data_IF_840895927040
#
_entry.id   IF_840895927040
#
_cell.length_a   1.000
_cell.length_b   1.000
_cell.length_c   1.000
_cell.angle_alpha   90.00
_cell.angle_beta   90.00
_cell.angle_gamma   90.00
#
_symmetry.space_group_name_H-M   'P 1'
#
loop_
_entity.id
_entity.type
_entity.pdbx_description
1 polymer ?
#
# COMPACT_ATOMS: atom_id res chain seq x y z
N UNK A 1 -45.68 -47.32 -12.10
CA UNK A 1 -44.98 -45.63 -12.23
C UNK A 1 -44.69 -44.81 -12.20
N UNK A 2 -44.14 -43.93 -10.66
CA UNK A 2 -44.41 -42.74 -10.53
C UNK A 2 -42.70 -42.37 -11.04
N UNK A 3 -42.93 -41.34 -11.93
CA UNK A 3 -41.79 -40.50 -12.60
C UNK A 3 -41.40 -39.48 -11.63
N UNK A 4 -40.45 -39.74 -10.44
CA UNK A 4 -39.65 -38.61 -9.83
C UNK A 4 -38.79 -37.58 -11.02
N UNK A 5 -39.58 -36.42 -10.70
CA UNK A 5 -38.83 -35.37 -12.15
C UNK A 5 -38.06 -34.41 -10.68
N UNK A 6 -36.90 -34.37 -10.89
CA UNK A 6 -35.73 -33.95 -9.55
C UNK A 6 -35.24 -32.66 -10.74
N UNK A 7 -36.22 -31.70 -9.75
CA UNK A 7 -35.20 -29.98 -10.36
C UNK A 7 -34.43 -29.64 -9.89
N UNK A 8 -33.40 -29.90 -10.27
CA UNK A 8 -32.07 -29.07 -10.15
C UNK A 8 -32.43 -27.59 -10.37
N UNK A 9 -32.68 -26.94 -9.07
CA UNK A 9 -32.94 -25.50 -8.70
C UNK A 9 -31.05 -24.76 -8.90
N UNK A 10 -30.36 -24.48 -10.15
CA UNK A 10 -28.93 -24.10 -10.44
C UNK A 10 -29.25 -22.56 -9.62
N UNK A 11 -28.56 -22.51 -8.17
CA UNK A 11 -28.06 -21.21 -7.28
C UNK A 11 -27.12 -20.57 -8.08
N UNK A 12 -27.52 -19.99 -9.43
CA UNK A 12 -26.61 -18.38 -9.80
C UNK A 12 -26.12 -18.13 -8.26
N UNK A 13 -24.92 -18.39 -8.40
CA UNK A 13 -24.18 -17.17 -7.00
C UNK A 13 -23.93 -16.30 -7.83
N UNK A 14 -24.21 -14.91 -7.62
CA UNK A 14 -23.55 -13.77 -8.12
C UNK A 14 -22.01 -13.80 -7.73
N UNK A 15 -20.78 -14.26 -8.73
CA UNK A 15 -19.78 -13.85 -8.78
C UNK A 15 -19.66 -12.03 -8.67
N UNK A 16 -19.65 -11.78 -7.69
CA UNK A 16 -19.52 -10.59 -7.41
C UNK A 16 -17.72 -10.09 -8.29
N UNK A 17 -17.72 -9.89 -9.86
CA UNK A 17 -16.80 -9.27 -10.18
C UNK A 17 -16.05 -8.37 -9.09
N UNK A 18 -15.48 -8.62 -8.50
CA UNK A 18 -14.52 -7.39 -8.11
C UNK A 18 -13.87 -7.04 -9.55
N UNK A 19 -14.00 -6.20 -9.52
CA UNK A 19 -13.11 -5.25 -10.58
C UNK A 19 -11.70 -5.36 -10.48
N UNK A 20 -10.72 -5.96 -11.18
CA UNK A 20 -9.53 -6.49 -10.35
C UNK A 20 -8.61 -5.11 -10.94
N UNK A 21 -8.37 -4.77 -9.79
CA UNK A 21 -7.72 -3.58 -10.30
C UNK A 21 -6.67 -3.22 -11.12
N UNK A 22 -6.74 -2.56 -11.90
CA UNK A 22 -5.34 -2.65 -13.10
C UNK A 22 -3.87 -2.44 -12.60
N UNK A 23 -3.73 -1.51 -11.65
CA UNK A 23 -2.61 -1.10 -11.21
C UNK A 23 -2.55 -1.39 -9.59
N UNK A 24 -1.72 -1.66 -8.94
CA UNK A 24 -1.21 -2.05 -7.94
C UNK A 24 -0.20 -0.92 -6.73
N UNK A 25 -0.69 0.20 -7.23
CA UNK A 25 -0.35 1.82 -6.38
C UNK A 25 -1.01 2.01 -5.05
N UNK A 26 -2.22 0.71 -4.62
CA UNK A 26 -3.01 0.95 -3.47
C UNK A 26 -1.55 -0.52 -2.84
N UNK A 27 -1.34 -1.19 -3.12
CA UNK A 27 -0.37 -2.06 -2.76
C UNK A 27 0.69 -1.79 -2.65
N UNK A 28 1.24 -0.65 -3.05
CA UNK A 28 2.29 0.07 -3.27
C UNK A 28 2.28 0.62 -1.30
N UNK A 29 1.33 1.52 -1.31
CA UNK A 29 0.69 2.09 -0.42
C UNK A 29 0.12 1.03 0.52
N UNK A 30 0.56 -0.12 1.01
CA UNK A 30 -0.07 -1.15 2.12
C UNK A 30 -1.29 -1.30 2.49
N UNK A 31 -1.40 -1.65 1.14
CA UNK A 31 -3.75 -1.65 1.37
C UNK A 31 -3.85 -2.37 0.46
N UNK A 32 -5.34 -3.11 0.46
CA UNK A 32 -5.40 -3.69 -0.86
C UNK A 32 -7.60 -3.40 -0.99
N UNK A 33 -7.87 -4.00 -2.15
CA UNK A 33 -9.30 -3.65 -2.66
C UNK A 33 -9.58 -2.54 -3.04
N UNK A 34 -10.39 -1.88 -3.47
CA UNK A 34 -11.04 -1.27 -3.99
C UNK A 34 -10.71 0.54 -3.22
N UNK A 35 -9.51 1.13 -3.12
CA UNK A 35 -9.28 2.04 -2.04
C UNK A 35 -9.57 3.20 -2.90
N UNK A 36 -10.18 4.14 -1.93
CA UNK A 36 -10.50 5.66 -2.80
C UNK A 36 -9.97 6.34 -2.18
N UNK A 37 -9.07 6.33 -0.93
CA UNK A 37 -8.32 7.43 -0.09
C UNK A 37 -7.55 6.78 1.22
N UNK A 38 -6.48 7.05 0.89
CA UNK A 38 -5.49 6.81 2.94
C UNK A 38 -5.49 7.77 3.17
N UNK A 39 -5.86 8.58 4.39
CA UNK A 39 -5.20 9.16 5.21
C UNK A 39 -4.01 8.82 6.28
N UNK A 40 -3.21 9.19 6.20
CA UNK A 40 -2.27 8.59 7.38
C UNK A 40 -1.78 9.66 8.47
N UNK A 41 -1.93 9.79 9.86
CA UNK A 41 -1.27 10.77 10.92
C UNK A 41 -0.11 10.27 11.11
N UNK A 42 1.03 11.46 11.35
CA UNK A 42 2.56 11.27 11.62
C UNK A 42 2.71 12.65 12.18
N UNK A 43 3.56 12.35 13.41
CA UNK A 43 4.09 13.25 14.07
C UNK A 43 2.95 14.54 14.16
N UNK A 44 1.83 14.63 13.90
CA UNK A 44 0.98 15.88 14.21
C UNK A 44 0.52 16.55 12.76
N UNK A 45 1.18 15.85 11.62
CA UNK A 45 0.99 15.84 10.66
C UNK A 45 -0.34 15.13 9.86
N UNK A 46 -1.39 15.45 9.11
CA UNK A 46 -2.13 14.27 8.54
C UNK A 46 -1.84 14.38 6.92
N UNK A 47 -1.41 13.20 6.05
CA UNK A 47 -1.08 13.35 4.13
C UNK A 47 -2.77 12.23 3.57
N UNK A 48 -2.54 12.37 3.00
CA UNK A 48 -4.02 11.93 2.29
C UNK A 48 -3.60 11.24 0.54
N UNK A 49 -3.81 10.10 0.03
CA UNK A 49 -2.98 10.14 -0.83
C UNK A 49 -4.84 8.88 -1.55
N UNK A 50 -5.04 9.49 -2.74
CA UNK A 50 -6.34 9.14 -3.60
C UNK A 50 -5.82 8.35 -4.30
N UNK A 51 -6.40 7.25 -4.95
CA UNK A 51 -6.53 6.65 -5.80
C UNK A 51 -8.15 6.67 -7.08
N UNK A 52 -7.43 5.97 -8.32
CA UNK A 52 -8.75 6.04 -8.93
C UNK A 52 -9.52 4.71 -8.83
N UNK A 53 -9.98 4.33 -9.48
CA UNK A 53 -10.96 3.00 -9.35
C UNK A 53 -10.44 1.71 -9.81
N UNK A 54 -9.82 1.90 -10.64
CA UNK A 54 -8.35 1.29 -11.32
C UNK A 54 -6.92 0.82 -10.66
N UNK A 55 -7.33 1.67 -9.48
CA UNK A 55 -5.83 1.22 -8.37
C UNK A 55 -4.82 2.70 -8.64
N UNK A 56 -5.23 3.21 -9.79
CA UNK A 56 -3.91 3.82 -9.98
C UNK A 56 -3.97 5.55 -8.29
N UNK A 57 -2.53 5.30 -8.47
CA UNK A 57 -2.50 6.83 -7.41
C UNK A 57 -3.05 8.04 -8.14
N UNK A 58 -3.59 9.11 -7.77
CA UNK A 58 -3.36 10.82 -8.48
C UNK A 58 -2.16 11.45 -7.49
N UNK A 59 -2.29 12.26 -8.04
CA UNK A 59 -1.19 13.26 -7.64
C UNK A 59 0.63 13.26 -8.26
N UNK A 60 0.60 11.78 -9.13
CA UNK A 60 1.96 11.59 -9.19
C UNK A 60 1.81 11.66 -11.16
N UNK A 61 3.15 12.41 -11.48
CA UNK A 61 4.00 12.52 -12.47
C UNK A 61 4.56 11.81 -12.98
N UNK A 62 4.88 11.23 -14.22
CA UNK A 62 5.96 10.75 -15.26
C UNK A 62 5.81 9.11 -14.79
N UNK A 63 4.71 8.38 -14.40
CA UNK A 63 4.60 6.91 -13.85
C UNK A 63 5.09 6.07 -14.82
N UNK A 64 5.50 5.39 -14.71
CA UNK A 64 6.15 4.19 -15.41
C UNK A 64 5.70 2.91 -14.80
N UNK A 65 5.29 2.01 -15.53
CA UNK A 65 4.44 0.66 -15.37
C UNK A 65 5.01 -0.73 -15.69
N UNK A 66 5.00 -1.97 -15.15
CA UNK A 66 5.45 -3.22 -15.41
C UNK A 66 4.52 -3.25 -16.47
N UNK A 67 4.64 -4.19 -17.27
CA UNK A 67 3.20 -5.27 -18.20
C UNK A 67 2.27 -5.89 -17.31
N UNK A 68 2.37 -5.89 -16.01
CA UNK A 68 1.69 -6.08 -14.98
C UNK A 68 0.99 -5.54 -13.86
N UNK A 69 1.30 -3.73 -14.28
CA UNK A 69 0.64 -3.01 -13.45
C UNK A 69 1.26 -2.40 -12.20
N UNK A 70 2.31 -3.25 -12.05
CA UNK A 70 3.34 -2.90 -11.14
C UNK A 70 4.22 -1.49 -11.41
N UNK A 71 4.00 -0.59 -10.50
CA UNK A 71 4.74 1.02 -10.19
C UNK A 71 6.16 0.82 -10.52
N UNK A 72 6.98 1.45 -11.12
CA UNK A 72 8.50 1.16 -10.96
C UNK A 72 9.45 2.52 -11.15
N UNK A 73 8.59 3.42 -11.16
CA UNK A 73 9.01 4.47 -10.71
C UNK A 73 7.81 5.81 -11.09
N UNK A 74 7.74 7.04 -10.35
CA UNK A 74 6.98 7.57 -10.65
C UNK A 74 7.57 9.23 -10.01
N UNK A 75 7.25 10.76 -10.38
CA UNK A 75 7.22 11.44 -9.52
C UNK A 75 6.79 11.89 -9.02
N UNK A 76 6.61 12.34 -7.42
CA UNK A 76 5.90 12.58 -6.32
C UNK A 76 6.36 14.35 -6.45
N UNK A 77 5.61 15.36 -5.77
CA UNK A 77 5.57 16.57 -5.33
C UNK A 77 5.79 16.38 -3.68
N UNK A 78 6.64 16.97 -3.29
CA UNK A 78 7.29 17.27 -2.12
C UNK A 78 7.95 18.55 -1.84
N UNK A 79 7.73 19.14 -0.66
CA UNK A 79 8.03 20.79 -0.42
C UNK A 79 7.64 21.55 -1.84
N UNK A 80 6.95 21.25 -2.74
CA UNK A 80 7.26 22.16 -4.43
C UNK A 80 7.96 21.58 -5.22
N UNK A 81 8.86 20.90 -4.37
CA UNK A 81 9.86 19.76 -5.95
C UNK A 81 9.64 18.93 -5.99
N UNK A 82 9.69 17.72 -6.97
CA UNK A 82 8.94 17.27 -8.02
C UNK A 82 10.34 16.27 -7.27
N UNK A 83 10.24 14.87 -6.76
CA UNK A 83 10.93 14.10 -6.61
C UNK A 83 11.05 12.52 -7.23
N UNK A 84 11.70 12.18 -7.55
CA UNK A 84 11.42 10.65 -8.51
C UNK A 84 11.78 9.43 -7.47
N UNK A 85 10.52 8.73 -7.28
CA UNK A 85 10.43 7.76 -6.35
C UNK A 85 10.12 6.61 -7.38
N UNK A 86 12.09 5.27 -7.23
CA UNK A 86 11.75 4.29 -7.65
C UNK A 86 11.30 3.56 -6.93
N UNK A 87 10.50 2.11 -7.45
CA UNK A 87 9.93 0.85 -6.23
C UNK A 87 10.71 -0.01 -7.28
N UNK A 88 10.60 -1.14 -6.32
CA UNK A 88 11.18 -2.60 -6.30
C UNK A 88 9.99 -3.45 -5.50
N UNK A 89 10.05 -4.35 -6.21
CA UNK A 89 8.89 -5.69 -5.73
C UNK A 89 9.60 -6.96 -5.45
N UNK A 90 8.44 -7.36 -4.29
CA UNK A 90 8.99 -8.94 -4.45
C UNK A 90 7.70 -9.82 -4.10
N UNK A 91 7.57 -11.05 -4.82
CA UNK A 91 5.97 -11.40 -4.36
C UNK A 91 4.91 -10.95 -4.04
N UNK A 92 4.84 -9.92 -5.26
CA UNK A 92 3.83 -8.62 -5.25
C UNK A 92 3.45 -7.41 -3.92
N UNK A 93 4.65 -7.70 -3.16
CA UNK A 93 4.87 -6.59 -2.32
C UNK A 93 6.26 -5.58 -2.55
N UNK A 94 5.92 -3.88 -2.42
CA UNK A 94 6.95 -3.27 -2.08
C UNK A 94 8.31 -3.92 -1.58
N UNK A 95 8.97 -4.36 -2.00
CA UNK A 95 10.53 -4.74 -1.15
C UNK A 95 11.14 -3.52 -0.82
N UNK A 96 11.32 -2.44 -1.85
CA UNK A 96 11.92 -1.55 -1.72
C UNK A 96 11.50 0.00 -2.32
N UNK A 97 11.89 1.27 -1.75
CA UNK A 97 11.45 2.51 -2.41
C UNK A 97 12.85 3.50 -2.68
N UNK A 98 13.46 3.60 -3.27
CA UNK A 98 14.21 4.96 -3.84
C UNK A 98 13.92 6.31 -4.01
N UNK A 99 14.20 6.93 -3.46
CA UNK A 99 14.46 8.69 -3.80
C UNK A 99 15.73 9.22 -3.92
N UNK A 100 15.66 9.95 -4.63
CA UNK A 100 17.01 11.35 -5.06
C UNK A 100 16.46 12.45 -4.36
N UNK A 101 16.87 12.87 -3.11
CA UNK A 101 16.79 14.17 -2.82
C UNK A 101 17.66 14.86 -2.60
N UNK A 102 18.52 16.23 -3.31
CA UNK A 102 19.38 17.07 -3.03
C UNK A 102 20.99 16.54 -3.46
N UNK A 103 20.41 15.61 -4.81
CA UNK A 103 21.33 14.64 -5.14
C UNK A 103 22.04 13.61 -4.16
N UNK A 104 21.18 13.40 -3.41
CA UNK A 104 21.85 11.77 -2.86
C UNK A 104 20.14 10.83 -3.06
N UNK A 105 20.64 9.45 -2.73
CA UNK A 105 20.09 8.38 -2.71
C UNK A 105 19.32 8.17 -1.08
N UNK A 106 18.18 7.97 -0.88
CA UNK A 106 17.65 7.49 0.45
C UNK A 106 17.14 6.21 -0.46
N UNK A 107 17.49 4.73 0.21
CA UNK A 107 16.73 3.67 -0.05
C UNK A 107 15.95 3.37 1.30
N UNK A 108 14.36 2.98 1.24
CA UNK A 108 13.66 2.55 2.24
C UNK A 108 13.81 1.17 1.95
N UNK A 109 13.70 0.04 2.74
CA UNK A 109 14.09 -1.62 2.64
C UNK A 109 12.41 -2.17 3.86
N UNK A 110 11.32 -2.51 3.07
CA UNK A 110 10.28 -3.25 3.91
C UNK A 110 10.64 -4.79 4.21
N UNK A 111 10.85 -4.83 5.50
CA UNK A 111 10.94 -6.33 6.48
C UNK A 111 9.79 -6.33 6.85
N UNK A 112 9.46 -7.59 6.14
CA UNK A 112 7.88 -8.00 6.29
C UNK A 112 7.87 -9.07 6.98
N UNK A 113 7.16 -9.93 8.06
CA UNK A 113 6.92 -11.17 8.80
C UNK A 113 6.46 -12.58 7.73
N UNK A 114 6.02 -13.38 8.53
CA UNK A 114 5.37 -14.81 8.17
C UNK A 114 4.21 -14.11 7.18
N UNK A 115 3.18 -13.44 7.89
CA UNK A 115 2.13 -12.97 7.80
C UNK A 115 1.78 -12.09 6.27
N UNK A 116 3.42 -11.79 6.20
CA UNK A 116 3.57 -10.52 5.13
C UNK A 116 3.00 -9.25 5.79
N UNK A 117 2.81 -8.90 6.70
CA UNK A 117 2.63 -7.98 7.55
C UNK A 117 4.32 -6.95 7.60
N UNK A 118 4.43 -5.59 7.58
CA UNK A 118 5.66 -5.17 7.18
C UNK A 118 5.80 -4.57 8.99
N UNK A 119 7.16 -5.60 9.55
CA UNK A 119 7.65 -5.88 10.72
C UNK A 119 8.52 -4.74 11.06
N UNK A 120 9.70 -3.91 10.28
CA UNK A 120 9.96 -3.04 10.26
C UNK A 120 10.26 -2.05 8.86
N UNK A 121 11.18 -1.35 8.95
CA UNK A 121 11.35 -0.40 7.92
C UNK A 121 13.01 -0.20 8.46
N UNK A 122 14.30 -0.86 6.86
CA UNK A 122 15.13 -0.02 7.52
C UNK A 122 15.44 0.81 5.90
N UNK A 123 16.26 1.67 6.62
CA UNK A 123 17.00 3.18 5.91
C UNK A 123 18.52 3.31 5.67
N UNK A 124 18.98 3.75 4.86
CA UNK A 124 20.13 4.05 4.52
C UNK A 124 20.20 5.39 4.74
N UNK A 125 21.09 5.46 5.67
CA UNK A 125 21.09 7.51 5.81
C UNK A 125 22.51 8.01 5.59
N UNK A 126 23.16 7.37 4.23
CA UNK A 126 24.33 7.94 4.61
C UNK A 126 25.54 6.97 4.95
N UNK A 127 25.76 5.30 4.96
CA UNK A 127 26.40 5.11 6.00
C UNK A 127 25.70 4.40 6.88
N UNK A 128 24.84 5.00 7.98
CA UNK A 128 24.18 4.68 8.83
C UNK A 128 22.84 4.05 8.57
N UNK A 129 22.68 2.95 9.23
CA UNK A 129 21.35 2.13 8.65
C UNK A 129 20.44 2.10 10.04
N UNK A 130 19.57 2.76 9.75
CA UNK A 130 18.51 2.90 10.65
C UNK A 130 17.07 1.97 10.47
N UNK A 131 16.96 0.99 11.35
CA UNK A 131 15.47 0.48 11.76
C UNK A 131 14.38 0.94 12.20
N UNK A 132 13.23 1.19 11.39
CA UNK A 132 12.09 1.35 12.45
C UNK A 132 11.06 0.54 12.69
N UNK A 133 10.63 -0.01 14.02
CA UNK A 133 10.22 -1.26 13.87
C UNK A 133 8.30 -0.86 13.95
N UNK A 134 7.79 -1.73 13.56
CA UNK A 134 6.12 -1.56 13.96
C UNK A 134 5.53 -2.51 14.39
N UNK A 135 4.49 -2.08 15.61
CA UNK A 135 4.07 -3.22 16.17
C UNK A 135 2.46 -2.66 16.46
N UNK A 136 1.73 -3.91 17.07
CA UNK A 136 0.70 -3.34 17.74
C UNK A 136 -0.87 -2.77 16.62
N UNK A 137 -0.57 -3.93 15.73
CA UNK A 137 -1.93 -3.21 14.12
C UNK A 137 -3.01 -3.80 14.68
N UNK A 138 -3.78 -2.63 14.19
CA UNK A 138 -5.19 -2.46 14.09
C UNK A 138 -5.55 -2.83 12.84
N UNK A 139 -6.55 -3.97 12.56
CA UNK A 139 -6.94 -3.89 11.02
C UNK A 139 -8.51 -3.34 10.83
N UNK A 140 -9.02 -3.13 9.97
CA UNK A 140 -10.40 -3.29 9.50
C UNK A 140 -10.82 -4.86 9.06
N UNK A 141 -12.14 -4.58 8.77
CA UNK A 141 -13.00 -5.70 8.37
C UNK A 141 -12.38 -6.16 6.47
N UNK A 142 -11.78 -5.72 5.90
CA UNK A 142 -11.03 -5.74 4.72
C UNK A 142 -9.51 -6.39 4.68
N UNK A 143 -9.52 -5.93 6.25
CA UNK A 143 -7.75 -6.76 6.46
C UNK A 143 -6.94 -5.35 6.08
N UNK A 144 -7.10 -4.33 6.05
CA UNK A 144 -5.80 -3.08 5.96
C UNK A 144 -5.91 -3.15 7.16
N UNK A 145 -4.61 -2.25 7.49
CA UNK A 145 -4.42 -2.09 8.77
C UNK A 145 -4.68 -0.24 8.60
N UNK A 146 -5.16 0.17 9.93
CA UNK A 146 -5.85 1.16 10.40
C UNK A 146 -5.45 2.50 11.96
N UNK A 147 -4.34 1.21 12.34
CA UNK A 147 -3.44 1.96 12.96
C UNK A 147 -2.20 0.77 13.36
N UNK A 148 -1.45 1.31 13.58
CA UNK A 148 -0.05 0.53 14.59
C UNK A 148 0.63 1.80 15.09
N UNK A 149 1.84 1.35 15.75
CA UNK A 149 2.95 1.75 16.70
C UNK A 149 4.62 1.92 16.19
N UNK A 150 5.15 2.24 16.08
CA UNK A 150 5.82 2.80 16.05
C UNK A 150 7.19 3.15 17.04
N UNK A 151 8.64 3.01 16.84
CA UNK A 151 9.60 3.48 17.66
C UNK A 151 10.59 4.35 17.17
N UNK A 152 10.89 5.39 17.08
CA UNK A 152 12.05 6.24 16.89
C UNK A 152 12.80 7.22 17.85
N UNK A 153 13.57 6.89 17.81
CA UNK A 153 14.90 7.53 18.76
C UNK A 153 14.46 7.15 20.43
N UNK A 154 13.89 6.49 20.33
CA UNK A 154 13.21 5.69 21.85
C UNK A 154 12.21 6.43 22.40
N UNK A 155 11.60 6.38 21.52
CA UNK A 155 9.69 7.10 21.60
C UNK A 155 9.00 6.28 20.95
N UNK A 156 7.43 5.34 21.67
CA UNK A 156 6.78 5.26 21.23
C UNK A 156 5.57 6.00 20.71
N UNK A 157 5.61 6.16 19.00
CA UNK A 157 4.14 6.75 18.57
C UNK A 157 3.43 5.96 17.64
N UNK A 158 2.59 6.60 18.28
CA UNK A 158 1.15 5.81 17.41
C UNK A 158 0.88 6.21 16.20
N UNK A 159 0.74 5.39 15.01
CA UNK A 159 0.66 6.01 13.67
C UNK A 159 -0.97 5.41 13.10
N UNK A 160 -1.95 6.39 13.67
CA UNK A 160 -3.53 6.18 12.96
C UNK A 160 -3.74 6.36 11.68
N UNK A 161 -4.24 5.75 11.12
CA UNK A 161 -5.04 5.88 9.68
C UNK A 161 -6.20 5.48 9.10
N UNK A 162 -7.05 6.29 8.44
CA UNK A 162 -8.40 6.26 7.54
C UNK A 162 -8.14 5.96 6.41
N UNK A 163 -8.98 4.54 6.06
CA UNK A 163 -9.46 4.43 4.53
C UNK A 163 -10.34 4.39 4.00
N UNK A 164 -10.84 5.12 2.89
CA UNK A 164 -12.34 4.92 2.08
C UNK A 164 -11.92 4.38 1.02
N UNK A 165 -12.91 3.71 0.93
CA UNK A 165 -13.23 2.68 -0.60
C UNK A 165 -14.32 3.08 -1.32
N UNK A 166 -13.92 2.70 -2.61
CA UNK A 166 -15.19 2.72 -3.62
C UNK A 166 -16.44 2.00 -2.75
N UNK A 167 -17.76 2.17 -3.90
CA UNK A 167 -18.80 1.40 -3.53
C UNK A 167 -18.34 0.22 -4.70
#
# INVERSE_FOLDING_TARGET
>A
MKKFMMLFALLAIPFAMQAQTKFHDVEANEAKGPVKSITTQQMGRSQTITFTADGKQEGVSDAVYDADGYIQSAKVEAQGQKIEVKYTWENGKVKSRTMNMMGREFTTVNNYDENGVIKSTSMDMGGQNMEIPYTDYKFDDKGNWISRKTSMMGREMEMPRTIEYYE
#
